data_IF_771142809825
#
_entry.id   IF_771142809825
#
_cell.length_a   1.000
_cell.length_b   1.000
_cell.length_c   1.000
_cell.angle_alpha   90.00
_cell.angle_beta   90.00
_cell.angle_gamma   90.00
#
_symmetry.space_group_name_H-M   'P 1'
#
loop_
_entity.id
_entity.type
_entity.pdbx_description
1 polymer ?
#
# COMPACT_ATOMS: atom_id res chain seq x y z
N UNK A 1 38.03 39.41 26.34
CA UNK A 1 37.16 39.66 25.56
C UNK A 1 36.89 40.22 24.51
N UNK A 2 36.14 38.83 23.58
CA UNK A 2 36.24 38.64 22.04
C UNK A 2 34.18 39.16 21.99
N UNK A 3 34.41 39.93 20.97
CA UNK A 3 33.14 41.05 20.57
C UNK A 3 32.64 40.20 19.51
N UNK A 4 32.50 39.09 19.19
CA UNK A 4 31.60 38.42 17.53
C UNK A 4 30.65 37.63 17.85
N UNK A 5 29.66 37.98 18.70
CA UNK A 5 28.33 36.92 18.92
C UNK A 5 27.47 37.75 18.03
N UNK A 6 27.32 38.16 16.65
CA UNK A 6 26.64 38.59 15.66
C UNK A 6 25.90 37.21 14.69
N UNK A 7 24.36 37.13 15.18
CA UNK A 7 23.59 36.38 14.82
C UNK A 7 23.69 36.20 13.06
N UNK A 8 23.61 34.99 12.68
CA UNK A 8 22.79 34.45 11.41
C UNK A 8 21.64 34.39 11.56
N UNK A 9 20.86 35.53 11.09
CA UNK A 9 19.51 35.06 11.36
C UNK A 9 19.03 34.25 9.89
N UNK A 10 18.60 33.12 10.03
CA UNK A 10 17.84 32.13 9.05
C UNK A 10 16.79 33.28 8.30
N UNK A 11 16.79 33.41 6.91
CA UNK A 11 16.37 33.90 6.10
C UNK A 11 14.49 32.63 6.16
N UNK A 12 13.39 33.28 6.43
CA UNK A 12 12.38 32.04 5.84
C UNK A 12 12.40 31.40 5.09
N UNK A 13 11.79 30.32 5.05
CA UNK A 13 11.15 29.40 4.58
C UNK A 13 11.71 28.62 3.47
N UNK A 14 12.43 27.45 4.11
CA UNK A 14 12.28 25.92 3.49
C UNK A 14 12.86 25.14 4.95
N UNK A 15 11.51 24.06 5.29
CA UNK A 15 12.84 22.99 6.41
C UNK A 15 13.73 22.60 6.33
N UNK A 16 14.37 22.69 6.97
CA UNK A 16 15.54 22.13 6.61
C UNK A 16 15.81 20.24 5.97
N UNK A 17 15.59 19.90 4.97
CA UNK A 17 14.96 18.57 4.81
C UNK A 17 16.62 17.72 4.67
N UNK A 18 15.86 17.11 6.07
CA UNK A 18 17.81 15.72 5.99
C UNK A 18 17.63 15.03 4.84
N UNK A 19 18.93 15.13 4.86
CA UNK A 19 19.48 13.60 3.40
C UNK A 19 18.60 12.65 3.56
N UNK A 20 18.42 11.82 4.49
CA UNK A 20 17.33 10.77 5.10
C UNK A 20 16.05 10.97 4.70
N UNK A 21 15.33 12.54 4.37
CA UNK A 21 13.71 12.53 4.09
C UNK A 21 13.51 12.19 2.85
N UNK A 22 12.57 11.18 2.91
CA UNK A 22 12.43 10.57 1.29
C UNK A 22 11.30 11.34 0.61
N UNK A 23 12.04 11.71 -0.74
CA UNK A 23 11.62 12.83 -1.51
C UNK A 23 10.19 12.42 -2.33
N UNK A 24 10.01 11.55 -1.95
CA UNK A 24 8.66 10.88 -2.45
C UNK A 24 7.06 11.16 -1.96
N UNK A 25 6.91 12.03 -1.22
CA UNK A 25 5.64 12.19 -0.53
C UNK A 25 4.89 13.32 -1.34
N UNK A 26 5.06 13.56 -2.53
CA UNK A 26 4.51 14.78 -3.51
C UNK A 26 4.46 14.27 -4.61
N UNK A 27 4.44 12.88 -5.10
CA UNK A 27 4.66 12.84 -6.43
C UNK A 27 4.10 11.23 -6.81
N UNK A 28 3.76 10.59 -6.17
CA UNK A 28 3.98 8.93 -6.52
C UNK A 28 2.43 8.63 -6.49
N UNK A 29 1.59 9.60 -7.06
CA UNK A 29 -0.15 9.11 -7.12
C UNK A 29 -0.39 8.44 -8.71
N UNK A 30 0.60 8.42 -9.76
CA UNK A 30 -0.09 7.87 -10.79
C UNK A 30 1.58 7.41 -11.12
N UNK A 31 1.16 5.81 -12.10
CA UNK A 31 2.15 5.03 -12.50
C UNK A 31 3.45 4.54 -11.02
N UNK A 32 3.02 3.97 -10.35
CA UNK A 32 4.23 3.29 -9.89
C UNK A 32 4.08 1.53 -10.29
N UNK A 33 4.89 1.13 -11.49
CA UNK A 33 5.26 0.18 -11.31
C UNK A 33 6.75 0.49 -11.06
N UNK A 34 6.60 -0.62 -9.51
CA UNK A 34 7.39 -0.77 -8.65
C UNK A 34 9.17 -1.10 -9.39
N UNK A 35 10.00 0.00 -8.79
CA UNK A 35 11.09 -0.01 -9.66
C UNK A 35 11.89 -1.66 -9.24
N UNK A 36 12.31 -2.40 -10.06
CA UNK A 36 12.69 -3.89 -10.04
C UNK A 36 14.06 -3.18 -10.70
N UNK A 37 15.13 -4.00 -9.86
CA UNK A 37 16.37 -4.30 -10.31
C UNK A 37 16.52 -5.39 -10.78
N UNK A 38 17.01 -5.57 -12.09
CA UNK A 38 17.28 -6.62 -12.95
C UNK A 38 18.01 -7.60 -12.32
N UNK A 39 19.51 -6.88 -11.83
CA UNK A 39 20.51 -8.11 -11.08
C UNK A 39 20.24 -8.19 -10.02
N UNK A 40 19.33 -7.67 -9.19
CA UNK A 40 18.25 -8.13 -7.78
C UNK A 40 17.16 -8.76 -7.81
N UNK A 41 16.68 -8.91 -9.02
CA UNK A 41 15.33 -9.23 -9.49
C UNK A 41 14.92 -10.68 -8.77
N UNK A 42 15.76 -11.83 -8.51
CA UNK A 42 15.24 -12.74 -8.08
C UNK A 42 15.27 -12.74 -6.34
N UNK A 43 16.29 -11.82 -6.13
CA UNK A 43 16.03 -11.56 -4.62
C UNK A 43 14.53 -11.01 -3.75
N UNK A 44 14.61 -9.79 -4.92
CA UNK A 44 13.31 -8.44 -4.43
C UNK A 44 12.01 -9.68 -4.71
N UNK A 45 11.88 -10.55 -5.63
CA UNK A 45 10.88 -11.60 -5.65
C UNK A 45 10.62 -12.82 -4.66
N UNK A 46 11.40 -12.78 -3.80
CA UNK A 46 11.54 -13.60 -2.89
C UNK A 46 11.46 -12.81 -1.68
N UNK A 47 11.89 -11.79 -1.26
CA UNK A 47 12.02 -10.71 -0.22
C UNK A 47 10.67 -9.79 -0.26
N UNK A 48 10.36 -9.39 -1.43
CA UNK A 48 9.32 -8.71 -1.70
C UNK A 48 7.64 -9.15 -1.62
N UNK A 49 8.19 -10.83 -1.90
CA UNK A 49 6.79 -11.43 -1.54
C UNK A 49 6.26 -11.69 -3.71
N UNK A 50 6.97 -11.14 -4.67
CA UNK A 50 6.72 -10.66 -5.76
C UNK A 50 5.30 -9.91 -5.74
N UNK A 51 4.74 -9.89 -7.27
CA UNK A 51 3.85 -9.45 -7.96
C UNK A 51 2.31 -10.02 -7.07
N UNK A 52 1.43 -9.62 -6.79
CA UNK A 52 0.19 -9.96 -5.86
C UNK A 52 -0.60 -10.87 -7.26
N UNK A 53 0.06 -12.20 -6.98
CA UNK A 53 -0.81 -13.10 -7.80
C UNK A 53 -2.78 -13.46 -7.35
N UNK A 54 -3.00 -13.29 -8.50
CA UNK A 54 -4.44 -14.14 -8.47
C UNK A 54 -5.02 -15.51 -8.04
N UNK A 55 -5.00 -15.70 -6.88
CA UNK A 55 -5.80 -16.96 -6.41
C UNK A 55 -6.42 -17.42 -6.82
N UNK A 56 -6.31 -18.80 -7.34
CA UNK A 56 -7.27 -19.84 -7.86
C UNK A 56 -7.24 -20.68 -6.95
N UNK A 57 -9.15 -20.36 -6.81
CA UNK A 57 -9.58 -21.09 -5.55
C UNK A 57 -9.43 -22.77 -5.42
N UNK A 58 -10.00 -23.12 -6.76
CA UNK A 58 -9.39 -24.84 -6.89
C UNK A 58 -7.90 -25.09 -6.66
N UNK A 59 -7.12 -24.78 -6.37
CA UNK A 59 -5.71 -25.05 -6.08
C UNK A 59 -5.49 -24.80 -4.78
N UNK A 60 -6.42 -24.43 -3.86
CA UNK A 60 -6.37 -24.27 -2.22
C UNK A 60 -6.77 -25.22 -1.90
N UNK A 61 -5.95 -25.82 -0.37
CA UNK A 61 -6.54 -27.13 0.53
C UNK A 61 -8.32 -26.75 0.49
N UNK A 62 -8.68 -27.65 0.52
CA UNK A 62 -10.24 -28.44 0.96
C UNK A 62 -10.71 -26.77 2.07
N UNK A 63 -9.95 -27.18 3.54
CA UNK A 63 -10.24 -26.06 4.60
C UNK A 63 -10.76 -24.86 4.21
N UNK A 64 -9.35 -23.98 3.52
CA UNK A 64 -9.22 -22.83 3.54
C UNK A 64 -10.17 -22.12 1.84
N UNK A 65 -10.79 -23.55 0.90
CA UNK A 65 -11.60 -23.10 -0.03
C UNK A 65 -13.37 -22.98 0.62
N UNK A 66 -12.78 -24.14 1.27
CA UNK A 66 -14.60 -23.89 1.88
C UNK A 66 -14.76 -21.98 2.61
N UNK A 67 -13.91 -22.38 3.50
CA UNK A 67 -13.65 -20.87 4.42
C UNK A 67 -14.13 -19.44 3.24
N UNK A 68 -13.39 -19.45 1.94
CA UNK A 68 -13.80 -18.69 0.98
C UNK A 68 -14.98 -18.47 0.39
N UNK A 69 -15.75 -20.21 0.06
CA UNK A 69 -17.03 -19.89 -0.62
C UNK A 69 -18.10 -19.51 0.64
N UNK A 70 -17.96 -19.81 2.02
CA UNK A 70 -18.57 -19.85 2.89
C UNK A 70 -18.73 -18.03 2.68
N UNK A 71 -17.57 -17.25 3.01
CA UNK A 71 -17.71 -15.88 3.38
C UNK A 71 -18.50 -15.06 1.77
N UNK A 72 -17.80 -15.92 0.84
CA UNK A 72 -18.35 -15.00 -0.72
C UNK A 72 -19.66 -15.39 -0.56
N UNK A 73 -20.18 -16.58 -0.09
CA UNK A 73 -21.34 -16.83 -0.03
C UNK A 73 -22.79 -15.68 0.89
N UNK A 74 -21.62 -15.66 2.32
CA UNK A 74 -22.92 -14.64 3.00
C UNK A 74 -22.95 -13.51 2.48
N UNK A 75 -21.66 -12.57 1.94
CA UNK A 75 -21.71 -11.50 1.97
C UNK A 75 -22.75 -11.08 0.61
N UNK A 76 -23.18 -12.54 -0.51
CA UNK A 76 -23.63 -12.05 -1.94
C UNK A 76 -25.03 -12.75 -1.13
N UNK A 77 -25.57 -12.79 -0.09
CA UNK A 77 -26.61 -13.09 0.39
C UNK A 77 -27.24 -11.84 1.23
N UNK A 78 -26.04 -11.42 2.01
CA UNK A 78 -26.22 -9.91 2.60
C UNK A 78 -26.64 -9.31 1.69
N UNK A 79 -26.04 -9.25 0.01
CA UNK A 79 -26.30 -8.45 -0.86
C UNK A 79 -28.14 -8.41 -1.12
N UNK A 80 -28.48 -9.73 -1.55
CA UNK A 80 -29.72 -9.85 -2.24
C UNK A 80 -30.94 -9.69 -1.16
N UNK A 81 -30.93 -10.04 0.42
CA UNK A 81 -31.54 -10.02 2.04
C UNK A 81 -31.39 -7.94 1.60
N UNK A 82 -30.39 -7.30 1.46
CA UNK A 82 -30.39 -5.87 1.59
C UNK A 82 -31.68 -5.27 0.58
N UNK A 83 -31.04 -5.77 -1.04
CA UNK A 83 -32.23 -4.93 -1.75
C UNK A 83 -33.43 -5.70 -2.01
N UNK A 84 -33.71 -6.78 -1.19
CA UNK A 84 -35.33 -7.18 -0.64
C UNK A 84 -35.74 -6.15 0.22
N UNK A 85 -34.98 -6.11 1.26
CA UNK A 85 -35.29 -4.97 2.22
C UNK A 85 -35.56 -3.32 2.07
N UNK A 86 -34.79 -3.07 1.00
CA UNK A 86 -35.14 -1.69 0.19
C UNK A 86 -35.98 -1.94 -0.72
N UNK A 87 -36.95 -2.48 -1.04
CA UNK A 87 -37.70 -2.44 -2.30
C UNK A 87 -38.92 -2.69 -1.53
N UNK A 88 -39.04 -3.43 -0.45
CA UNK A 88 -40.27 -3.87 0.40
C UNK A 88 -40.62 -2.81 1.76
N UNK A 89 -39.47 -2.39 2.28
CA UNK A 89 -39.74 -1.02 3.06
C UNK A 89 -39.80 0.16 2.51
#
# INVERSE_FOLDING_TARGET
MDPNRSRSASPQGKPAVHETQPASETAATLDHESYVDEQLRNIQTIEGGGPPKKVNMDQLPAPIRYFGYFFMSGIALFAVISILISIFK
#
